data_IF_975282440766
#
_entry.id   IF_975282440766
#
_cell.length_a   1.000
_cell.length_b   1.000
_cell.length_c   1.000
_cell.angle_alpha   90.00
_cell.angle_beta   90.00
_cell.angle_gamma   90.00
#
_symmetry.space_group_name_H-M   'P 1'
#
loop_
_entity.id
_entity.type
_entity.pdbx_description
1 polymer ?
#
# COMPACT_ATOMS: atom_id res chain seq x y z
N UNK A 1 21.59 -9.07 -5.44
CA UNK A 1 21.26 -8.16 -6.81
C UNK A 1 19.98 -7.08 -5.98
N UNK A 2 20.58 -6.24 -6.35
CA UNK A 2 19.39 -4.79 -5.51
C UNK A 2 17.72 -5.28 -5.89
N UNK A 3 17.15 -5.34 -5.22
CA UNK A 3 15.95 -5.04 -5.55
C UNK A 3 15.33 -3.42 -6.05
N UNK A 4 14.60 -3.76 -7.00
CA UNK A 4 13.94 -2.66 -7.41
C UNK A 4 12.93 -2.13 -6.59
N UNK A 5 13.36 -0.59 -6.48
CA UNK A 5 12.49 0.57 -5.89
C UNK A 5 12.60 1.81 -7.07
N UNK A 6 11.28 2.47 -6.33
CA UNK A 6 10.90 3.86 -6.90
C UNK A 6 12.18 4.74 -6.30
N UNK A 7 12.09 5.61 -7.17
CA UNK A 7 12.88 7.15 -7.17
C UNK A 7 12.44 7.43 -5.80
N UNK A 8 14.15 8.37 -5.53
CA UNK A 8 13.38 9.80 -4.10
C UNK A 8 12.21 10.37 -5.13
N UNK A 9 11.93 10.65 -6.12
CA UNK A 9 11.47 11.85 -6.48
C UNK A 9 9.52 10.87 -6.46
N UNK A 10 9.92 10.03 -6.44
CA UNK A 10 8.52 9.25 -6.82
C UNK A 10 8.06 8.85 -5.56
N UNK A 11 9.23 8.67 -4.91
CA UNK A 11 8.67 8.16 -3.51
C UNK A 11 8.28 9.45 -2.38
N UNK A 12 8.64 10.33 -2.65
CA UNK A 12 8.33 11.78 -2.21
C UNK A 12 6.51 12.25 -2.27
N UNK A 13 6.59 12.08 -3.74
CA UNK A 13 5.37 12.58 -4.43
C UNK A 13 4.04 11.32 -3.71
N UNK A 14 4.50 10.24 -3.60
CA UNK A 14 3.88 9.26 -2.63
C UNK A 14 3.11 9.75 -1.23
N UNK A 15 4.76 10.05 -0.48
CA UNK A 15 4.43 10.20 0.92
C UNK A 15 3.60 11.33 1.15
N UNK A 16 3.85 12.40 0.13
CA UNK A 16 2.64 13.84 0.19
C UNK A 16 1.58 13.18 -0.01
N UNK A 17 1.01 12.14 -0.83
CA UNK A 17 -0.32 11.84 -1.39
C UNK A 17 -1.21 11.54 0.04
N UNK A 18 -2.17 11.71 0.35
CA UNK A 18 -3.21 10.94 0.98
C UNK A 18 -3.74 10.14 0.73
N UNK A 19 -4.21 9.72 -0.50
CA UNK A 19 -4.72 8.81 -1.24
C UNK A 19 -3.64 8.35 -2.04
N UNK A 20 -3.76 6.97 -2.69
CA UNK A 20 -3.11 6.56 -3.28
C UNK A 20 -4.09 5.79 -4.31
N UNK A 21 -4.17 5.67 -5.62
CA UNK A 21 -4.90 4.84 -6.55
C UNK A 21 -4.47 3.90 -6.64
N UNK A 22 -5.03 2.68 -6.96
CA UNK A 22 -4.32 1.30 -6.96
C UNK A 22 -5.26 0.49 -7.73
N UNK A 23 -4.91 -0.67 -8.59
CA UNK A 23 -5.67 -1.29 -9.29
C UNK A 23 -4.90 -2.51 -10.02
N UNK A 24 -5.26 -3.68 -8.86
CA UNK A 24 -4.46 -4.85 -8.97
C UNK A 24 -4.80 -6.06 -10.29
N UNK A 25 -4.01 -7.03 -10.87
CA UNK A 25 -4.26 -8.21 -11.40
C UNK A 25 -3.83 -6.91 -12.75
N UNK A 26 -4.74 -7.88 -14.10
CA UNK A 26 -4.70 -7.06 -15.35
C UNK A 26 -6.03 -7.49 -16.02
N UNK A 27 -6.98 -7.44 -15.23
CA UNK A 27 -8.16 -7.39 -16.08
C UNK A 27 -8.65 -5.79 -15.27
N UNK A 28 -9.38 -5.35 -16.52
CA UNK A 28 -9.42 -3.88 -16.32
C UNK A 28 -10.58 -3.00 -15.33
N UNK A 29 -10.16 -3.39 -13.83
CA UNK A 29 -11.19 -2.95 -12.86
C UNK A 29 -10.92 -1.24 -13.20
N UNK A 30 -11.55 -0.55 -12.53
CA UNK A 30 -11.25 0.74 -12.06
C UNK A 30 -10.10 1.00 -10.92
N UNK A 31 -9.45 1.97 -11.03
CA UNK A 31 -8.60 2.68 -9.92
C UNK A 31 -9.29 2.86 -8.73
N UNK A 32 -8.92 2.17 -7.52
CA UNK A 32 -9.74 2.66 -6.61
C UNK A 32 -8.72 3.45 -5.31
N UNK A 33 -9.22 4.11 -4.78
CA UNK A 33 -8.28 5.33 -3.55
C UNK A 33 -7.72 4.19 -2.03
N UNK A 34 -6.82 4.34 -1.79
CA UNK A 34 -6.16 3.48 -0.55
C UNK A 34 -5.39 4.64 -0.51
N UNK A 35 -5.54 4.28 1.17
CA UNK A 35 -4.41 4.95 2.08
C UNK A 35 -2.49 4.15 1.84
N UNK A 36 -1.54 5.00 2.00
CA UNK A 36 -0.34 4.82 1.65
C UNK A 36 0.55 5.39 2.31
N UNK A 37 1.67 4.71 2.90
CA UNK A 37 2.69 5.04 4.05
C UNK A 37 4.03 4.67 3.60
N UNK A 38 5.11 5.78 3.25
CA UNK A 38 6.32 5.48 3.48
C UNK A 38 7.06 5.01 4.62
N UNK A 39 8.16 4.07 4.17
CA UNK A 39 8.93 3.33 5.97
C UNK A 39 10.06 2.96 4.84
N UNK A 40 11.07 3.27 5.64
CA UNK A 40 12.84 3.46 4.79
C UNK A 40 12.66 4.07 3.61
N UNK A 41 12.16 4.72 2.69
CA UNK A 41 11.85 5.03 1.58
C UNK A 41 11.37 3.61 0.41
N UNK A 42 10.25 2.81 1.34
CA UNK A 42 9.87 1.78 0.40
C UNK A 42 8.41 2.11 0.77
N UNK A 43 7.63 2.00 -0.59
CA UNK A 43 6.30 2.18 -0.56
C UNK A 43 5.12 0.97 0.36
N UNK A 44 4.42 1.46 1.63
CA UNK A 44 3.58 0.44 2.08
C UNK A 44 1.85 0.48 1.84
N UNK A 45 1.24 -0.38 1.59
CA UNK A 45 -0.30 -0.70 1.73
C UNK A 45 -0.58 -1.26 2.92
N UNK A 46 -1.94 -1.47 3.11
CA UNK A 46 -2.26 -2.67 3.85
C UNK A 46 -3.92 -2.60 3.39
N UNK A 47 -4.55 -3.52 3.65
CA UNK A 47 -5.96 -3.78 2.84
C UNK A 47 -6.86 -3.63 4.30
N UNK A 48 -8.00 -2.89 4.00
CA UNK A 48 -8.70 -2.37 5.44
C UNK A 48 -10.09 -3.65 4.53
N UNK A 49 -10.33 -3.99 3.71
CA UNK A 49 -11.13 -4.93 3.27
C UNK A 49 -10.79 -6.31 3.54
N UNK A 50 -11.48 -7.46 3.35
CA UNK A 50 -10.56 -8.50 3.78
C UNK A 50 -11.67 -9.84 2.55
N UNK A 51 -12.53 -9.27 1.74
CA UNK A 51 -13.45 -9.56 0.64
C UNK A 51 -12.52 -10.50 -0.44
N UNK A 52 -12.75 -11.26 -1.22
CA UNK A 52 -12.64 -11.90 -2.09
C UNK A 52 -11.94 -11.12 -3.07
N UNK A 53 -12.95 -10.08 -3.65
CA UNK A 53 -12.44 -9.24 -4.61
C UNK A 53 -11.39 -7.77 -3.61
N UNK A 54 -11.11 -8.04 -2.95
CA UNK A 54 -10.13 -7.22 -2.49
C UNK A 54 -8.59 -7.33 -3.65
N UNK A 55 -8.36 -5.38 -3.26
CA UNK A 55 -6.65 -5.31 -4.23
C UNK A 55 -5.81 -6.84 -3.92
N UNK A 56 -5.73 -7.00 -2.63
CA UNK A 56 -5.01 -8.10 -1.57
C UNK A 56 -5.14 -9.04 -1.98
N UNK A 57 -6.28 -9.75 -2.40
CA UNK A 57 -6.46 -10.92 -2.82
C UNK A 57 -6.39 -10.93 -4.00
N UNK A 58 -6.54 -9.84 -4.94
CA UNK A 58 -6.14 -10.03 -6.74
C UNK A 58 -4.56 -10.12 -6.98
N UNK A 59 -3.63 -9.05 -6.16
CA UNK A 59 -2.37 -9.52 -6.04
C UNK A 59 -1.88 -10.82 -5.48
N UNK A 60 -2.72 -11.72 -4.53
CA UNK A 60 -2.64 -12.88 -4.33
C UNK A 60 -2.34 -13.62 -5.57
N UNK A 61 -3.15 -13.63 -6.56
CA UNK A 61 -3.46 -14.63 -7.67
C UNK A 61 -2.75 -14.09 -9.15
N UNK A 62 -2.95 -12.60 -9.17
CA UNK A 62 -2.03 -11.77 -10.12
C UNK A 62 -0.92 -10.67 -9.63
N UNK A 63 0.06 -11.05 -9.26
CA UNK A 63 0.96 -10.15 -8.72
C UNK A 63 1.63 -9.03 -9.27
N UNK A 64 0.93 -8.57 -9.86
CA UNK A 64 1.19 -7.15 -10.78
C UNK A 64 0.16 -6.19 -10.31
N UNK A 65 -0.08 -5.11 -10.79
CA UNK A 65 -1.05 -4.48 -11.14
C UNK A 65 -0.33 -2.69 -11.37
N UNK A 66 -1.26 -1.66 -11.34
CA UNK A 66 -0.94 -0.47 -11.62
C UNK A 66 -1.33 0.61 -9.93
N UNK A 67 -0.57 1.29 -9.80
CA UNK A 67 -0.31 2.84 -9.28
C UNK A 67 -1.06 4.19 -10.02
N UNK A 68 -1.59 4.60 -8.73
CA UNK A 68 -1.88 6.29 -9.78
C UNK A 68 -1.72 7.35 -8.89
N UNK A 69 -0.84 8.37 -8.77
CA UNK A 69 -0.40 9.19 -8.10
C UNK A 69 0.05 10.68 -8.77
N UNK A 70 -1.10 11.52 -8.64
CA UNK A 70 -0.49 13.07 -9.04
C UNK A 70 -1.05 12.89 -10.56
N UNK A 71 -1.78 11.79 -11.30
CA UNK A 71 -1.62 11.20 -12.62
C UNK A 71 -0.90 10.69 -13.25
N UNK A 72 -0.09 10.23 -12.70
CA UNK A 72 0.81 9.22 -13.20
C UNK A 72 0.66 7.62 -12.95
N UNK A 73 0.56 6.89 -13.82
CA UNK A 73 0.53 5.38 -13.75
C UNK A 73 1.11 4.86 -13.99
N UNK A 74 1.68 4.00 -12.63
CA UNK A 74 3.11 3.53 -12.85
C UNK A 74 2.70 1.80 -12.39
N UNK A 75 3.57 1.24 -12.91
CA UNK A 75 3.41 -0.36 -12.88
C UNK A 75 3.77 -1.07 -12.13
N UNK A 76 3.74 -1.77 -10.92
CA UNK A 76 4.28 -2.56 -9.87
C UNK A 76 3.87 -3.51 -10.21
N UNK A 77 4.36 -4.54 -8.72
CA UNK A 77 4.23 -5.61 -8.35
C UNK A 77 4.04 -5.36 -6.73
N UNK A 78 3.73 -6.83 -5.98
CA UNK A 78 3.65 -6.95 -4.55
C UNK A 78 4.66 -7.28 -3.84
N UNK A 79 5.28 -6.97 -2.79
CA UNK A 79 6.02 -7.66 -2.09
C UNK A 79 5.08 -8.07 -0.66
N UNK A 80 5.04 -9.40 -0.60
CA UNK A 80 4.07 -9.74 1.14
C UNK A 80 4.67 -9.67 1.80
N UNK A 81 5.29 -8.78 3.42
CA UNK A 81 5.83 -8.33 3.87
C UNK A 81 5.47 -9.65 4.91
N UNK A 82 6.51 -9.88 5.76
CA UNK A 82 6.56 -10.83 6.93
C UNK A 82 7.30 -10.57 8.03
N UNK A 83 8.33 -9.43 7.39
CA UNK A 83 9.04 -8.56 8.79
C UNK A 83 8.08 -7.79 9.70
N UNK A 84 8.26 -8.24 11.06
CA UNK A 84 6.99 -7.84 12.02
C UNK A 84 7.73 -6.26 12.37
N UNK A 85 9.17 -6.03 12.19
CA UNK A 85 9.64 -5.03 12.59
C UNK A 85 9.21 -4.09 11.62
N UNK A 86 9.11 -3.98 10.04
CA UNK A 86 8.53 -3.73 9.08
C UNK A 86 6.57 -3.43 9.22
N UNK A 87 6.44 -4.44 10.08
CA UNK A 87 4.86 -4.67 10.06
C UNK A 87 4.64 -3.06 11.51
N UNK A 88 5.62 -2.72 12.11
CA UNK A 88 5.30 -2.31 13.13
C UNK A 88 5.64 -1.12 12.83
N UNK A 89 6.82 -0.51 12.04
CA UNK A 89 6.60 0.49 11.62
C UNK A 89 5.54 1.11 10.48
N UNK A 90 5.41 0.63 10.08
CA UNK A 90 4.18 0.87 8.81
C UNK A 90 2.67 1.22 9.81
N UNK A 91 2.50 0.45 11.06
CA UNK A 91 1.64 0.40 11.72
C UNK A 91 1.94 2.05 12.41
N UNK A 92 3.00 2.75 13.25
CA UNK A 92 3.42 3.85 13.53
C UNK A 92 3.16 4.84 12.34
N UNK A 93 3.39 4.57 11.07
CA UNK A 93 3.87 5.73 9.57
C UNK A 93 1.94 6.11 9.52
N UNK A 94 1.32 5.04 9.34
CA UNK A 94 -0.29 5.10 9.43
C UNK A 94 -0.55 6.22 10.76
N UNK A 95 -0.21 5.56 11.15
CA UNK A 95 -0.43 6.70 12.85
C UNK A 95 -0.26 8.08 12.59
N UNK A 96 0.67 8.36 12.20
CA UNK A 96 1.42 9.54 12.29
C UNK A 96 0.72 10.16 10.77
N UNK A 97 0.61 9.89 9.57
CA UNK A 97 0.56 10.14 8.57
C UNK A 97 -1.30 10.65 8.39
N UNK A 98 -2.30 9.28 9.17
CA UNK A 98 -3.21 9.52 9.26
C UNK A 98 -4.26 10.23 10.30
N UNK A 99 -3.84 11.40 10.67
CA UNK A 99 -3.78 10.98 12.47
C UNK A 99 -5.27 12.42 12.71
N UNK A 100 -6.11 12.05 12.00
CA UNK A 100 -7.45 13.33 12.14
C UNK A 100 -8.28 12.10 13.25
N UNK A 101 -9.27 12.80 13.92
CA UNK A 101 -9.78 12.34 14.43
C UNK A 101 -11.33 11.29 13.73
N UNK A 102 -11.48 11.85 12.07
CA UNK A 102 -12.09 10.54 11.61
C UNK A 102 -10.77 9.46 10.91
N UNK A 103 -9.39 10.15 10.77
CA UNK A 103 -9.56 8.35 10.76
C UNK A 103 -8.59 7.66 11.34
N UNK A 104 -9.04 7.89 12.97
CA UNK A 104 -8.42 7.06 13.85
C UNK A 104 -8.83 5.41 14.13
N UNK A 105 -10.17 5.73 14.08
CA UNK A 105 -11.07 4.08 13.87
C UNK A 105 -10.43 3.12 12.88
N UNK A 106 -10.13 3.71 11.57
CA UNK A 106 -9.47 2.69 10.38
C UNK A 106 -7.71 2.57 10.99
N UNK A 107 -7.28 3.57 11.54
CA UNK A 107 -5.78 3.00 12.12
C UNK A 107 -5.85 2.09 13.04
N UNK A 108 -6.63 1.93 13.64
CA UNK A 108 -7.04 1.16 15.01
C UNK A 108 -7.43 -0.14 14.31
N UNK A 109 -8.22 -0.08 12.91
CA UNK A 109 -8.69 -1.60 12.58
C UNK A 109 -7.65 -1.70 11.77
N UNK A 110 -6.28 -1.40 11.22
CA UNK A 110 -5.29 -1.75 10.81
C UNK A 110 -4.49 -2.47 11.29
N UNK A 111 -4.47 -2.06 12.90
CA UNK A 111 -3.71 -3.04 14.03
C UNK A 111 -4.00 -4.71 14.21
N UNK A 112 -5.67 -4.76 14.03
CA UNK A 112 -6.21 -6.07 13.83
C UNK A 112 -5.38 -7.13 12.85
N UNK A 113 -5.18 -8.51 13.60
CA UNK A 113 -4.51 -9.11 12.96
C UNK A 113 -4.65 -9.45 11.72
N UNK A 114 -5.73 -9.78 11.25
CA UNK A 114 -6.13 -10.32 9.40
C UNK A 114 -5.08 -8.90 8.36
N UNK A 115 -5.99 -7.32 9.17
CA UNK A 115 -5.78 -6.48 8.51
C UNK A 115 -4.04 -6.16 8.46
N UNK A 116 -3.23 -6.40 9.70
CA UNK A 116 -2.07 -6.48 9.89
C UNK A 116 -1.17 -7.45 8.90
N UNK A 117 -2.01 -8.70 8.65
CA UNK A 117 -1.39 -9.61 7.44
C UNK A 117 -1.20 -9.25 6.34
N UNK A 118 -1.85 -8.38 5.76
CA UNK A 118 -2.04 -7.98 4.51
C UNK A 118 -1.10 -6.55 4.34
N UNK A 119 -0.14 -6.11 4.81
CA UNK A 119 1.27 -5.72 4.89
C UNK A 119 2.01 -5.86 3.86
N UNK A 120 1.48 -4.84 3.06
CA UNK A 120 2.27 -5.22 1.12
C UNK A 120 3.30 -4.27 0.93
N UNK A 121 4.67 -4.27 0.40
CA UNK A 121 5.04 -3.20 0.02
C UNK A 121 5.10 -3.75 -2.03
N UNK A 122 4.51 -1.82 -2.22
CA UNK A 122 4.47 -2.08 -3.64
C UNK A 122 6.10 -1.72 -4.12
N UNK A 123 6.97 -2.23 -5.21
CA UNK A 123 7.87 -2.03 -6.03
C UNK A 123 7.41 -1.64 -7.42
N UNK A 124 8.18 -1.05 -8.34
CA UNK A 124 8.54 -0.96 -9.55
C UNK A 124 8.30 -2.66 -10.50
N UNK A 125 7.57 -2.52 -11.61
CA UNK A 125 7.26 -3.61 -12.06
C UNK A 125 9.03 -3.86 -12.68
#
# INVERSE_FOLDING_TARGET
MKPKRFSKAVVATIDAAKILGIRAGTAPHRIIGIWVVVVEGRVFVRSYSLKERSWYRTFLEEPRGVIEVNGKQLKVRPVFTRSERLKKLVERAYAEKYNTPGSLQFVKGFKEKKRRDTTTELVPL
#
